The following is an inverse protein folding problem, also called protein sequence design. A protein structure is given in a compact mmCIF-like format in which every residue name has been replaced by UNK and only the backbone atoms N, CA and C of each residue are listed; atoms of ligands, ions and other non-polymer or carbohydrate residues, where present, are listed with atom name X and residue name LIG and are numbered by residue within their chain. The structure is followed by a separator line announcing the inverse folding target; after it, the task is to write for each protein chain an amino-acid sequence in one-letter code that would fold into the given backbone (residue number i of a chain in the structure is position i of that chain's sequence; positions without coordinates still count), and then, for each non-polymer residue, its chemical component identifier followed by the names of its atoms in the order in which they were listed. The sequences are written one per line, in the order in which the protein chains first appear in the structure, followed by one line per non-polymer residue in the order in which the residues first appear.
data_IF_745226216151
#
_entry.id   IF_745226216151
#
_cell.length_a   1.000
_cell.length_b   1.000
_cell.length_c   1.000
_cell.angle_alpha   90.00
_cell.angle_beta   90.00
_cell.angle_gamma   90.00
#
_symmetry.space_group_name_H-M   'P 1'
#
loop_
_entity.id
_entity.type
_entity.pdbx_description
1 polymer ?
#
# COMPACT_ATOMS: atom_id res chain seq x y z
N UNK A 1 -4.50 6.88 7.35
CA UNK A 1 -3.74 7.48 8.02
C UNK A 1 -2.57 6.81 8.59
N UNK A 2 -1.45 6.80 8.28
CA UNK A 2 -0.28 6.45 8.84
C UNK A 2 -0.48 5.99 10.56
N UNK A 3 0.34 5.59 11.14
CA UNK A 3 0.16 5.65 12.60
C UNK A 3 0.49 6.70 13.14
N UNK A 4 -0.36 7.40 14.21
CA UNK A 4 -0.45 8.03 15.34
C UNK A 4 1.13 8.75 15.27
N UNK A 5 2.01 7.78 15.27
CA UNK A 5 3.35 7.38 15.53
C UNK A 5 4.12 8.69 14.39
N UNK A 6 4.60 9.69 14.36
CA UNK A 6 5.03 9.65 13.60
C UNK A 6 6.54 9.21 12.53
N UNK A 7 7.16 8.17 13.21
CA UNK A 7 7.84 7.29 12.30
C UNK A 7 7.50 6.44 11.53
N UNK A 8 6.47 6.34 11.15
CA UNK A 8 5.33 5.90 9.89
C UNK A 8 5.61 7.17 8.94
N UNK A 9 5.63 8.45 8.70
CA UNK A 9 5.76 9.56 8.24
C UNK A 9 7.21 10.01 7.74
N UNK A 10 7.99 9.53 7.56
CA UNK A 10 9.25 10.26 7.72
C UNK A 10 10.14 9.09 6.65
N UNK A 11 10.56 9.60 6.00
CA UNK A 11 11.41 9.43 4.46
C UNK A 11 12.97 8.59 4.90
N UNK A 12 13.05 7.38 4.75
CA UNK A 12 14.37 6.89 5.33
C UNK A 12 15.58 6.80 4.10
N UNK A 13 16.39 7.25 4.53
CA UNK A 13 17.81 7.84 4.25
C UNK A 13 17.79 8.96 3.33
N UNK A 14 16.67 9.62 3.50
CA UNK A 14 16.61 11.10 2.87
C UNK A 14 16.54 11.03 1.77
N UNK A 15 15.82 9.97 0.74
CA UNK A 15 15.91 9.28 -0.52
C UNK A 15 14.67 10.28 -1.29
N UNK A 16 14.36 9.92 -2.13
CA UNK A 16 13.42 9.98 -2.96
C UNK A 16 12.44 8.82 -2.95
N UNK A 17 12.42 7.85 -2.05
CA UNK A 17 11.31 7.17 -2.20
C UNK A 17 10.26 7.29 -1.43
N UNK A 18 9.08 7.05 -1.88
CA UNK A 18 7.74 7.38 -1.48
C UNK A 18 7.13 6.91 -0.09
N UNK A 19 7.88 5.72 -0.10
CA UNK A 19 7.59 4.71 0.95
C UNK A 19 7.83 3.62 0.96
N UNK A 20 8.25 2.90 2.26
CA UNK A 20 9.24 1.72 2.38
C UNK A 20 8.35 0.77 3.20
N UNK A 21 8.19 -0.39 3.37
CA UNK A 21 7.38 -1.17 4.23
C UNK A 21 8.76 -2.18 5.18
N UNK A 22 9.10 -2.21 6.51
CA UNK A 22 10.07 -2.41 7.00
C UNK A 22 9.43 -3.36 7.85
N UNK A 23 9.58 -4.79 7.25
CA UNK A 23 9.35 -6.41 7.57
C UNK A 23 9.56 -6.97 8.76
N UNK A 24 10.87 -6.56 9.35
CA UNK A 24 11.35 -6.46 10.43
C UNK A 24 10.83 -6.39 11.84
N UNK A 25 10.97 -4.62 11.81
CA UNK A 25 9.88 -3.91 12.51
C UNK A 25 8.23 -3.80 12.52
N UNK A 26 7.84 -4.28 11.30
CA UNK A 26 6.77 -4.22 10.91
C UNK A 26 5.50 -2.82 10.99
N UNK A 27 6.65 -2.04 10.14
CA UNK A 27 6.11 -0.32 10.19
C UNK A 27 6.31 -0.30 8.46
N UNK A 28 5.40 0.81 8.35
CA UNK A 28 5.69 1.55 7.16
C UNK A 28 5.68 2.78 7.08
N UNK A 29 6.70 2.98 6.06
CA UNK A 29 6.84 4.52 6.37
C UNK A 29 6.61 5.48 4.99
N UNK A 30 6.14 6.36 5.09
CA UNK A 30 5.70 7.35 4.33
C UNK A 30 5.97 8.46 3.84
N UNK A 31 6.05 9.28 2.85
CA UNK A 31 6.87 10.73 2.87
C UNK A 31 5.72 11.24 2.85
N UNK A 32 5.94 12.22 4.27
CA UNK A 32 5.06 13.46 4.61
C UNK A 32 4.94 14.48 4.01
N UNK A 33 5.78 14.55 2.71
CA UNK A 33 5.24 15.88 2.19
C UNK A 33 4.56 15.19 0.91
N UNK A 34 3.69 14.33 0.80
CA UNK A 34 2.59 13.91 0.09
C UNK A 34 1.31 14.48 0.30
N UNK A 35 0.74 14.96 -1.14
CA UNK A 35 -0.89 15.07 -0.94
C UNK A 35 -1.77 13.70 -0.22
N UNK A 36 -3.03 13.88 0.48
CA UNK A 36 -3.54 13.01 0.48
C UNK A 36 -3.83 11.92 -0.35
N UNK A 37 -4.17 12.21 -1.19
CA UNK A 37 -4.47 11.02 -2.35
C UNK A 37 -3.09 10.33 -2.56
N UNK A 38 -1.68 11.12 -2.79
CA UNK A 38 -0.48 9.94 -2.88
C UNK A 38 -0.39 9.55 -1.49
N UNK A 39 -0.53 9.77 -0.19
CA UNK A 39 -0.20 9.37 0.85
C UNK A 39 -1.57 8.23 0.80
N UNK A 40 -2.35 8.02 0.37
CA UNK A 40 -3.28 6.98 0.48
C UNK A 40 -2.98 5.84 -0.56
N UNK A 41 -2.45 6.14 -1.84
CA UNK A 41 -2.15 4.90 -2.61
C UNK A 41 -0.08 4.49 -2.27
N UNK A 42 0.23 5.29 -1.94
CA UNK A 42 1.46 4.73 -1.45
C UNK A 42 1.25 4.03 -0.18
N UNK A 43 0.56 4.27 0.94
CA UNK A 43 -0.01 3.46 1.76
C UNK A 43 -0.65 1.93 1.49
N UNK A 44 -1.54 1.86 0.61
CA UNK A 44 -2.26 0.85 -0.08
C UNK A 44 -1.10 -0.14 -0.22
N UNK A 45 0.27 0.39 -1.33
CA UNK A 45 1.18 0.11 -2.17
C UNK A 45 2.21 -1.24 -1.09
N UNK A 46 2.28 -0.05 -0.04
CA UNK A 46 3.31 -0.60 1.31
C UNK A 46 2.22 -1.90 1.91
N UNK A 47 1.12 -1.55 1.70
CA UNK A 47 0.24 -2.46 2.67
C UNK A 47 0.12 -3.86 2.13
N UNK A 48 0.23 -3.97 0.58
CA UNK A 48 -0.01 -5.35 -0.11
C UNK A 48 0.99 -6.41 -0.31
N UNK A 49 2.59 -5.25 -0.13
CA UNK A 49 4.01 -5.42 0.36
C UNK A 49 3.86 -6.24 1.78
N UNK A 50 3.34 -5.74 2.46
CA UNK A 50 3.08 -6.44 4.39
C UNK A 50 2.18 -7.29 4.16
N UNK A 51 1.36 -7.72 3.20
CA UNK A 51 0.51 -8.88 3.41
C UNK A 51 0.79 -9.91 2.70
N UNK A 52 1.86 -9.38 1.30
CA UNK A 52 2.63 -10.76 0.76
C UNK A 52 3.49 -11.27 1.62
N UNK A 53 4.09 -10.55 2.66
CA UNK A 53 5.10 -11.06 3.69
C UNK A 53 4.48 -11.82 4.47
N UNK A 54 2.97 -11.25 5.37
CA UNK A 54 2.68 -11.85 6.50
C UNK A 54 2.20 -13.28 5.62
N UNK A 55 1.71 -12.98 4.48
CA UNK A 55 0.85 -14.68 4.51
C UNK A 55 1.47 -15.15 3.33
N UNK A 56 2.88 -15.06 3.48
CA UNK A 56 4.17 -15.66 2.95
C UNK A 56 4.06 -16.07 1.50
N UNK A 57 3.62 -15.38 0.67
CA UNK A 57 3.17 -15.32 -1.03
C UNK A 57 4.60 -15.65 -1.22
N UNK A 58 4.58 -16.34 -2.02
CA UNK A 58 6.04 -16.39 -3.07
C UNK A 58 6.15 -15.93 -4.20
N UNK A 59 5.99 -14.43 -4.40
CA UNK A 59 6.24 -13.98 -5.98
C UNK A 59 8.16 -13.56 -5.79
N UNK A 60 8.20 -13.17 -7.70
CA UNK A 60 9.20 -12.39 -7.92
C UNK A 60 9.00 -10.54 -7.19
N UNK A 61 10.41 -10.08 -7.01
CA UNK A 61 10.13 -8.82 -6.63
C UNK A 61 9.42 -7.91 -7.70
N UNK A 62 9.69 -8.63 -8.87
CA UNK A 62 8.30 -7.89 -9.91
C UNK A 62 7.15 -8.21 -9.97
N UNK A 63 6.73 -9.21 -9.76
CA UNK A 63 5.31 -9.42 -9.63
C UNK A 63 4.81 -8.96 -8.42
N UNK A 64 5.50 -9.08 -7.46
CA UNK A 64 4.52 -8.43 -6.19
C UNK A 64 4.87 -6.45 -6.61
N UNK A 65 5.61 -6.37 -7.01
CA UNK A 65 5.66 -4.76 -7.56
C UNK A 65 4.47 -4.11 -8.34
N UNK A 66 4.42 -5.24 -9.43
CA UNK A 66 2.94 -5.40 -10.40
C UNK A 66 1.82 -5.23 -9.63
N UNK A 67 1.51 -6.31 -8.81
CA UNK A 67 0.22 -6.28 -7.74
C UNK A 67 -0.31 -5.52 -7.28
N UNK A 68 0.73 -4.58 -6.50
CA UNK A 68 0.83 -3.41 -5.57
C UNK A 68 0.75 -2.66 -6.24
N UNK A 69 0.93 -2.07 -7.29
CA UNK A 69 0.63 -1.33 -8.12
C UNK A 69 -0.75 -1.41 -8.94
N UNK A 70 -1.00 -2.02 -9.42
CA UNK A 70 -2.41 -2.34 -9.70
C UNK A 70 -3.53 -2.39 -8.74
N UNK A 71 -3.32 -2.64 -6.96
CA UNK A 71 -4.01 -3.06 -6.29
C UNK A 71 -4.45 -1.29 -5.98
N UNK A 72 -2.97 -0.48 -5.97
CA UNK A 72 -3.03 0.42 -5.45
C UNK A 72 -3.81 1.47 -5.82
N UNK A 73 -3.35 1.28 -7.53
CA UNK A 73 -4.03 2.16 -8.31
C UNK A 73 -6.02 2.20 -8.60
N UNK A 74 -6.21 1.20 -9.12
CA UNK A 74 -7.91 0.27 -9.71
C UNK A 74 -8.27 -0.51 -8.38
N UNK A 75 -7.70 -0.80 -7.38
CA UNK A 75 -8.22 -2.13 -6.29
C UNK A 75 -9.48 -1.15 -5.23
N UNK A 76 -9.36 0.02 -5.09
CA UNK A 76 -10.80 0.48 -4.58
C UNK A 76 -11.93 0.27 -5.14
N UNK A 77 -11.65 0.94 -6.98
CA UNK A 77 -12.75 0.60 -8.03
C UNK A 77 -12.88 -0.17 -8.21
N UNK A 78 -12.42 -1.75 -8.07
CA UNK A 78 -12.82 -2.55 -8.74
C UNK A 78 -13.59 -3.35 -7.11
N UNK A 79 -13.51 -3.17 -6.16
CA UNK A 79 -14.10 -3.40 -5.01
C UNK A 79 -15.53 -2.85 -5.34
N UNK A 80 -15.69 -1.14 -5.37
CA UNK A 80 -16.86 -0.35 -5.44
C UNK A 80 -17.73 -1.20 -6.42
N UNK A 81 -17.12 -1.51 -7.88
CA UNK A 81 -17.96 -1.79 -8.76
C UNK A 81 -18.54 -3.41 -8.41
N UNK A 82 -17.71 -4.26 -7.61
CA UNK A 82 -18.11 -5.33 -7.14
C UNK A 82 -19.23 -5.74 -6.29
N UNK A 83 -19.23 -4.39 -5.25
CA UNK A 83 -20.52 -3.91 -4.65
C UNK A 83 -21.77 -3.51 -5.43
N UNK A 84 -21.34 -2.98 -6.33
CA UNK A 84 -22.22 -2.50 -6.79
C UNK A 84 -23.14 -3.48 -7.86
N UNK A 85 -22.35 -4.54 -8.31
CA UNK A 85 -22.71 -5.81 -8.72
C UNK A 85 -23.72 -6.54 -8.03
N UNK A 86 -23.22 -6.45 -7.19
CA UNK A 86 -23.48 -7.59 -6.03
C UNK A 86 -25.04 -7.19 -5.64
N UNK A 87 -24.85 -5.88 -5.44
CA UNK A 87 -26.39 -5.38 -4.75
C UNK A 87 -27.43 -5.46 -5.53
N UNK A 88 -26.67 -5.06 -7.38
CA UNK A 88 -27.82 -5.39 -8.05
C UNK A 88 -28.79 -6.65 -8.36
N UNK A 89 -27.63 -7.92 -7.79
CA UNK A 89 -28.09 -9.85 -8.29
C UNK A 89 -28.85 -9.66 -6.98
N UNK A 90 -28.51 -9.17 -5.65
CA UNK A 90 -29.89 -9.58 -4.79
C UNK A 90 -30.93 -9.05 -4.37
#
# INVERSE_FOLDING_TARGET
MASPDHSFLFRIDGSYALGCCDKIYKRIYINDSLSDYWTKRVLCHEIVHAAMFSYDVKLSYEEEELIADIISSYGEEIVDITNNIFSNIK
#
